data_IF_666696829971
#
_entry.id   IF_666696829971
#
_cell.length_a   1.000
_cell.length_b   1.000
_cell.length_c   1.000
_cell.angle_alpha   90.00
_cell.angle_beta   90.00
_cell.angle_gamma   90.00
#
_symmetry.space_group_name_H-M   'P 1'
#
loop_
_entity.id
_entity.type
_entity.pdbx_description
1 polymer ?
#
# COMPACT_ATOMS: atom_id res chain seq x y z
N UNK A 1 -24.35 6.41 28.35
CA UNK A 1 -25.44 7.35 28.58
C UNK A 1 -25.35 8.30 27.01
N UNK A 2 -26.00 9.02 26.51
CA UNK A 2 -25.87 9.42 25.17
C UNK A 2 -24.81 9.84 24.37
N UNK A 3 -23.52 10.37 24.83
CA UNK A 3 -21.97 10.57 24.70
C UNK A 3 -21.68 9.33 24.06
N UNK A 4 -21.84 7.84 25.32
CA UNK A 4 -21.20 6.90 24.90
C UNK A 4 -22.26 6.17 23.70
N UNK A 5 -23.49 5.88 23.61
CA UNK A 5 -24.00 5.91 22.47
C UNK A 5 -23.60 5.96 21.39
N UNK A 6 -23.61 7.30 21.05
CA UNK A 6 -22.47 8.12 19.94
C UNK A 6 -21.61 7.85 19.92
N UNK A 7 -20.63 7.41 20.76
CA UNK A 7 -19.06 7.00 20.29
C UNK A 7 -19.19 5.31 19.79
N UNK A 8 -19.84 4.58 20.30
CA UNK A 8 -20.24 3.08 19.87
C UNK A 8 -20.78 2.85 18.52
N UNK A 9 -21.91 3.79 18.13
CA UNK A 9 -22.56 4.03 16.88
C UNK A 9 -21.42 4.85 16.29
N UNK A 10 -20.99 5.58 16.30
CA UNK A 10 -19.85 6.12 15.17
C UNK A 10 -18.74 5.27 14.71
N UNK A 11 -18.76 4.38 16.04
CA UNK A 11 -17.10 3.15 16.02
C UNK A 11 -17.99 1.93 14.72
N UNK A 12 -18.85 1.60 15.09
CA UNK A 12 -19.98 0.44 14.00
C UNK A 12 -19.91 1.81 13.01
N UNK A 13 -20.19 2.14 12.45
CA UNK A 13 -20.39 2.94 11.02
C UNK A 13 -18.82 2.94 10.42
N UNK A 14 -17.72 3.17 11.48
CA UNK A 14 -16.40 3.77 10.90
C UNK A 14 -15.95 1.77 10.57
N UNK A 15 -15.67 0.99 11.32
CA UNK A 15 -15.57 -0.23 11.47
C UNK A 15 -16.28 -0.93 9.96
N UNK A 16 -17.69 -0.49 9.82
CA UNK A 16 -18.19 -1.01 8.46
C UNK A 16 -18.04 -0.41 6.91
N UNK A 17 -17.13 1.00 7.43
CA UNK A 17 -16.67 1.40 6.48
C UNK A 17 -14.75 1.15 5.95
N UNK A 18 -14.47 0.44 7.28
CA UNK A 18 -13.28 0.37 6.87
C UNK A 18 -13.41 -1.35 6.17
N UNK A 19 -12.68 -1.37 5.00
CA UNK A 19 -12.33 -2.50 4.68
C UNK A 19 -11.40 -3.58 3.86
N UNK A 20 -10.97 -4.18 4.43
CA UNK A 20 -9.67 -4.65 4.47
C UNK A 20 -8.89 -4.88 5.65
N UNK A 21 -7.31 -5.00 5.08
CA UNK A 21 -6.42 -5.44 6.46
C UNK A 21 -5.35 -4.01 6.04
N UNK A 22 -6.39 -2.95 5.91
CA UNK A 22 -5.21 -1.41 5.87
C UNK A 22 -5.44 -0.79 7.32
N UNK A 23 -3.83 -0.87 7.59
CA UNK A 23 -3.99 -0.18 9.23
C UNK A 23 -4.01 1.16 9.18
N UNK A 24 -4.99 1.41 9.96
CA UNK A 24 -5.80 2.59 10.79
C UNK A 24 -4.63 3.41 11.66
N UNK A 25 -5.21 4.68 10.91
CA UNK A 25 -4.49 5.92 12.55
C UNK A 25 -5.46 6.66 12.51
N UNK A 26 -5.79 6.81 13.78
CA UNK A 26 -6.58 7.64 14.80
C UNK A 26 -5.72 9.07 15.10
N UNK A 27 -6.14 9.93 14.58
CA UNK A 27 -5.36 10.83 15.46
C UNK A 27 -6.33 11.84 15.89
N UNK A 28 -6.24 12.73 16.90
CA UNK A 28 -6.96 13.66 17.67
C UNK A 28 -6.26 13.83 18.98
N UNK A 29 -7.32 15.06 19.38
CA UNK A 29 -6.32 15.43 20.95
C UNK A 29 -7.36 14.31 22.25
N UNK A 30 -6.67 14.53 23.30
CA UNK A 30 -7.09 14.22 24.71
C UNK A 30 -8.06 12.47 24.81
N UNK A 31 -9.06 12.67 25.88
CA UNK A 31 -10.03 11.61 25.98
C UNK A 31 -10.88 11.06 25.00
N UNK A 32 -10.98 12.19 23.70
CA UNK A 32 -11.98 11.69 22.88
C UNK A 32 -11.48 10.40 22.20
N UNK A 33 -10.28 10.68 21.78
CA UNK A 33 -10.00 9.60 20.99
C UNK A 33 -9.43 8.52 21.63
N UNK A 34 -8.94 8.41 22.92
CA UNK A 34 -8.93 7.10 23.38
C UNK A 34 -10.09 6.52 23.79
N UNK A 35 -11.81 7.22 24.00
CA UNK A 35 -12.92 6.36 24.00
C UNK A 35 -12.98 5.76 23.02
N UNK A 36 -13.08 6.43 21.49
CA UNK A 36 -13.12 5.71 20.32
C UNK A 36 -12.58 4.74 19.79
N UNK A 37 -11.02 4.95 20.17
CA UNK A 37 -10.14 4.06 19.86
C UNK A 37 -10.45 2.60 20.76
N UNK A 38 -10.69 2.86 21.92
CA UNK A 38 -11.37 1.75 22.81
C UNK A 38 -12.78 0.70 22.19
N UNK A 39 -13.86 1.95 21.66
CA UNK A 39 -14.84 1.21 20.95
C UNK A 39 -14.60 0.97 19.59
N UNK A 40 -13.44 1.45 19.44
CA UNK A 40 -13.08 0.41 17.76
C UNK A 40 -12.52 -1.04 17.88
N UNK A 41 -12.04 -0.90 19.02
CA UNK A 41 -11.27 -2.20 19.30
C UNK A 41 -12.09 -3.20 19.61
N UNK A 42 -13.10 -2.95 20.20
CA UNK A 42 -14.70 -3.73 20.85
C UNK A 42 -15.30 -4.14 19.68
N UNK A 43 -15.31 -2.93 18.34
CA UNK A 43 -16.21 -3.40 17.53
C UNK A 43 -15.61 -4.13 16.30
N UNK A 44 -14.27 -3.83 15.91
CA UNK A 44 -13.19 -4.18 15.09
C UNK A 44 -12.45 -4.80 15.88
N UNK A 45 -12.03 -6.08 16.14
CA UNK A 45 -11.19 -6.17 17.08
C UNK A 45 -9.93 -6.95 16.29
N UNK A 46 -9.91 -7.46 14.89
CA UNK A 46 -8.78 -7.20 13.65
C UNK A 46 -8.45 -6.55 13.32
N UNK A 47 -9.00 -5.01 13.49
CA UNK A 47 -8.51 -4.07 12.55
C UNK A 47 -7.13 -3.29 13.48
N UNK A 48 -6.10 -3.28 13.00
CA UNK A 48 -4.66 -2.70 13.24
C UNK A 48 -4.93 -0.96 13.41
N UNK A 49 -5.08 -0.55 13.92
CA UNK A 49 -5.44 0.74 14.61
C UNK A 49 -3.81 1.20 16.09
N UNK A 50 -4.03 2.02 15.42
CA UNK A 50 -2.75 3.09 15.46
C UNK A 50 -3.36 4.17 16.01
N UNK A 51 -3.00 4.34 17.57
CA UNK A 51 -3.95 5.56 17.51
C UNK A 51 -2.60 6.70 17.88
N UNK A 52 -2.65 8.03 17.83
CA UNK A 52 -1.92 9.07 17.58
C UNK A 52 -1.98 10.69 18.71
N UNK A 53 -1.46 10.83 19.61
CA UNK A 53 -1.99 12.28 20.46
C UNK A 53 -1.61 13.47 18.79
N UNK A 54 -2.29 14.18 18.79
CA UNK A 54 -2.32 15.77 18.46
C UNK A 54 -2.97 16.80 18.86
N UNK A 55 -2.51 17.97 18.61
CA UNK A 55 -2.98 19.48 19.20
C UNK A 55 -4.22 19.62 19.24
N UNK A 56 -4.69 19.32 17.57
CA UNK A 56 -6.14 19.64 16.70
C UNK A 56 -6.54 17.99 16.24
N UNK A 57 -7.55 18.22 16.25
CA UNK A 57 -8.43 17.14 15.46
C UNK A 57 -8.83 17.46 14.04
N UNK A 58 -9.49 16.80 12.93
CA UNK A 58 -9.51 16.98 11.79
C UNK A 58 -8.33 16.72 10.73
N UNK A 59 -8.38 17.30 9.51
CA UNK A 59 -7.53 17.56 9.01
C UNK A 59 -6.28 17.91 9.47
N UNK A 60 -5.83 18.60 9.75
CA UNK A 60 -4.63 19.22 10.27
C UNK A 60 -4.45 18.32 11.04
N UNK A 61 -4.85 17.45 11.99
CA UNK A 61 -4.21 16.11 12.47
C UNK A 61 -3.78 15.52 12.02
N UNK A 62 -4.58 14.90 10.74
CA UNK A 62 -3.98 14.02 9.88
C UNK A 62 -2.67 14.62 9.05
N UNK A 63 -2.42 15.70 8.82
CA UNK A 63 -1.35 16.52 7.72
C UNK A 63 0.10 15.61 9.13
N UNK A 64 -0.45 16.50 10.31
CA UNK A 64 0.88 17.00 11.44
C UNK A 64 1.26 15.00 11.62
N UNK A 65 0.36 13.90 11.79
CA UNK A 65 0.89 12.85 11.93
C UNK A 65 1.38 12.32 10.25
N UNK A 66 1.20 12.57 8.97
CA UNK A 66 1.96 12.62 8.08
C UNK A 66 3.11 12.91 8.12
N UNK A 67 3.35 14.74 8.39
CA UNK A 67 4.47 14.70 8.13
C UNK A 67 5.58 14.85 9.42
N UNK A 68 5.42 14.40 10.42
CA UNK A 68 5.96 14.21 11.88
C UNK A 68 6.21 12.57 11.65
N UNK A 69 5.80 11.51 10.86
CA UNK A 69 5.82 10.33 10.59
C UNK A 69 5.60 9.77 12.15
N UNK A 70 4.32 9.76 12.95
CA UNK A 70 4.11 10.02 13.69
C UNK A 70 3.00 8.51 14.11
N UNK A 71 3.28 8.19 12.78
CA UNK A 71 2.41 6.77 12.23
C UNK A 71 3.08 5.73 11.03
N UNK A 72 4.03 6.31 11.29
CA UNK A 72 5.23 5.68 10.26
C UNK A 72 5.43 4.59 10.13
N UNK A 73 5.95 3.72 11.69
CA UNK A 73 6.44 2.41 11.97
C UNK A 73 5.25 1.53 11.14
N UNK A 74 4.18 1.57 11.93
CA UNK A 74 2.73 0.63 11.25
C UNK A 74 2.62 0.17 10.25
N UNK A 75 2.71 2.07 9.34
CA UNK A 75 2.24 2.12 7.64
C UNK A 75 3.82 1.56 7.13
N UNK A 76 4.92 1.33 7.33
CA UNK A 76 5.69 0.51 6.38
C UNK A 76 5.97 -0.54 6.82
N UNK A 77 5.56 -0.95 8.31
CA UNK A 77 5.39 -2.55 7.96
C UNK A 77 4.40 -2.90 7.08
N UNK A 78 3.38 -2.43 6.54
CA UNK A 78 2.38 -2.93 5.94
C UNK A 78 2.42 -2.33 4.48
N UNK A 79 3.27 -1.86 4.20
CA UNK A 79 3.48 -1.86 2.75
C UNK A 79 4.76 -2.59 2.88
N UNK A 80 5.66 -2.86 3.74
CA UNK A 80 6.42 -3.41 3.41
C UNK A 80 5.72 -5.13 3.25
N UNK A 81 5.17 -5.36 4.06
CA UNK A 81 4.41 -6.90 4.28
C UNK A 81 3.41 -6.77 2.81
N UNK A 82 3.16 -5.54 2.20
CA UNK A 82 2.41 -5.91 0.58
C UNK A 82 3.20 -5.90 -0.11
N UNK A 83 4.30 -5.41 -0.32
CA UNK A 83 5.28 -5.41 -1.31
C UNK A 83 6.09 -6.77 -1.23
N UNK A 84 6.39 -7.02 0.02
CA UNK A 84 6.72 -8.92 0.30
C UNK A 84 5.71 -9.77 -0.81
N UNK A 85 4.52 -9.57 -0.31
CA UNK A 85 3.26 -10.69 -0.97
C UNK A 85 3.46 -10.57 -2.26
N UNK A 86 3.33 -9.24 -2.82
CA UNK A 86 3.78 -8.83 -4.35
C UNK A 86 4.69 -10.05 -5.28
N UNK A 87 5.61 -9.37 -4.49
CA UNK A 87 7.34 -10.04 -5.05
C UNK A 87 6.96 -11.80 -5.14
N UNK A 88 6.51 -11.85 -3.81
CA UNK A 88 6.53 -13.62 -3.37
C UNK A 88 5.61 -14.18 -4.58
N UNK A 89 4.72 -13.86 -4.93
CA UNK A 89 3.56 -14.26 -5.92
C UNK A 89 3.95 -14.01 -7.11
N UNK A 90 4.52 -12.77 -7.72
CA UNK A 90 5.44 -12.62 -8.84
C UNK A 90 6.50 -13.91 -9.14
N UNK A 91 7.51 -14.30 -7.61
CA UNK A 91 8.49 -15.40 -8.05
C UNK A 91 7.66 -16.93 -8.31
N UNK A 92 6.01 -16.74 -7.60
CA UNK A 92 5.70 -17.89 -8.00
C UNK A 92 4.79 -18.06 -9.54
N UNK A 93 4.67 -17.25 -9.76
CA UNK A 93 4.27 -16.94 -11.59
C UNK A 93 5.35 -17.62 -12.22
N UNK A 94 7.09 -16.91 -12.19
CA UNK A 94 8.23 -17.01 -12.82
C UNK A 94 7.81 -18.68 -12.89
N UNK A 95 7.75 -19.17 -11.95
CA UNK A 95 8.28 -21.05 -11.59
C UNK A 95 7.27 -21.74 -11.93
N UNK A 96 6.07 -21.07 -11.88
CA UNK A 96 5.17 -21.79 -12.78
C UNK A 96 4.77 -21.49 -14.30
N UNK A 97 4.96 -21.05 -14.63
CA UNK A 97 5.20 -20.11 -16.24
C UNK A 97 3.47 -19.54 -15.86
N UNK A 98 3.00 -19.01 -15.29
CA UNK A 98 1.98 -18.00 -14.57
C UNK A 98 1.88 -16.58 -15.47
N UNK A 99 1.03 -15.74 -15.02
CA UNK A 99 1.00 -14.56 -16.15
C UNK A 99 1.79 -13.55 -15.57
N UNK A 100 3.00 -13.32 -15.71
CA UNK A 100 3.60 -12.14 -14.90
C UNK A 100 4.80 -11.62 -16.11
N UNK A 101 5.13 -10.76 -16.09
CA UNK A 101 6.36 -10.05 -17.10
C UNK A 101 7.77 -9.55 -16.29
N UNK A 102 8.71 -10.09 -16.26
CA UNK A 102 9.84 -9.25 -16.20
C UNK A 102 11.31 -8.83 -16.95
N UNK A 103 11.96 -8.02 -16.76
CA UNK A 103 12.67 -7.78 -17.76
C UNK A 103 12.14 -6.77 -18.70
N UNK A 104 12.70 -5.34 -19.30
CA UNK A 104 12.69 -4.71 -20.10
C UNK A 104 11.34 -4.69 -20.97
N UNK A 105 11.98 -5.75 -21.63
CA UNK A 105 11.49 -5.93 -22.97
C UNK A 105 9.83 -6.67 -22.72
N UNK A 106 9.73 -7.83 -22.08
CA UNK A 106 8.13 -8.00 -21.92
C UNK A 106 7.55 -7.37 -20.71
N UNK A 107 8.13 -6.52 -19.71
CA UNK A 107 7.52 -5.16 -19.26
C UNK A 107 6.92 -4.44 -20.46
N UNK A 108 7.62 -4.11 -21.34
CA UNK A 108 6.92 -3.30 -22.35
C UNK A 108 6.00 -3.52 -23.33
N UNK A 109 5.81 -4.69 -23.47
CA UNK A 109 5.00 -5.78 -24.09
C UNK A 109 4.07 -5.81 -23.95
N UNK A 110 4.15 -5.96 -22.34
CA UNK A 110 2.95 -6.39 -21.47
C UNK A 110 2.05 -5.04 -21.02
N UNK A 111 2.79 -4.04 -21.03
CA UNK A 111 2.12 -2.29 -20.80
C UNK A 111 1.33 -2.18 -21.97
N UNK A 112 2.05 -2.20 -23.61
CA UNK A 112 1.57 -2.31 -24.65
C UNK A 112 0.10 -2.68 -24.57
N UNK A 113 0.09 -4.01 -24.54
CA UNK A 113 -1.22 -5.03 -24.87
C UNK A 113 -1.99 -4.92 -23.52
N UNK A 114 -1.70 -3.45 -22.37
CA UNK A 114 -2.74 -3.55 -21.53
C UNK A 114 -3.03 -4.89 -20.48
N UNK A 115 -2.11 -5.76 -20.49
CA UNK A 115 -1.84 -7.16 -19.79
C UNK A 115 -1.34 -6.82 -18.54
N UNK A 116 -0.99 -5.45 -18.13
CA UNK A 116 -0.58 -5.37 -16.61
C UNK A 116 -1.57 -5.23 -15.64
N UNK A 117 -1.73 -5.72 -14.44
CA UNK A 117 -2.86 -6.09 -13.43
C UNK A 117 -2.00 -4.85 -12.37
N UNK A 118 -0.85 -5.42 -12.13
CA UNK A 118 0.27 -4.74 -11.23
C UNK A 118 1.27 -4.71 -11.12
N UNK A 119 1.83 -3.33 -11.64
CA UNK A 119 3.26 -2.95 -11.60
C UNK A 119 4.28 -2.64 -10.11
N UNK A 120 5.12 -3.81 -10.35
CA UNK A 120 6.19 -3.66 -8.67
C UNK A 120 7.22 -3.00 -9.77
N UNK A 121 7.88 -2.03 -8.69
CA UNK A 121 9.11 -1.31 -9.44
C UNK A 121 10.13 -0.72 -8.12
N UNK A 122 11.12 -0.58 -8.00
CA UNK A 122 11.75 -0.50 -7.10
C UNK A 122 11.56 1.33 -7.30
N UNK A 123 11.77 1.65 -6.10
CA UNK A 123 12.23 3.06 -5.77
C UNK A 123 12.93 4.01 -6.73
N UNK A 124 13.98 3.32 -5.96
CA UNK A 124 15.43 3.93 -7.54
C UNK A 124 15.35 3.97 -8.53
N UNK A 125 14.45 2.88 -9.16
CA UNK A 125 14.72 3.20 -10.73
C UNK A 125 13.51 4.75 -11.58
N UNK A 126 12.89 5.01 -10.09
CA UNK A 126 12.27 6.64 -10.96
C UNK A 126 12.53 7.17 -10.23
N UNK A 127 14.31 7.44 -9.69
CA UNK A 127 14.66 8.63 -9.31
C UNK A 127 16.09 8.80 -9.96
N UNK A 128 16.68 7.66 -10.59
CA UNK A 128 17.88 7.17 -11.16
C UNK A 128 18.18 7.68 -12.59
N UNK A 129 18.78 6.99 -13.57
CA UNK A 129 19.19 7.80 -14.71
C UNK A 129 18.34 7.44 -15.43
N UNK A 130 17.54 6.32 -15.33
CA UNK A 130 16.72 5.98 -16.51
C UNK A 130 15.20 6.51 -15.73
N UNK A 131 14.91 7.26 -15.03
CA UNK A 131 13.64 7.96 -14.44
C UNK A 131 12.33 7.93 -15.24
N UNK A 132 13.34 8.86 -16.33
CA UNK A 132 11.81 9.18 -16.89
C UNK A 132 11.30 8.15 -18.68
N UNK A 133 12.01 7.22 -18.13
CA UNK A 133 11.29 5.56 -18.94
C UNK A 133 10.93 5.31 -17.70
N UNK A 134 10.64 4.87 -16.95
CA UNK A 134 10.47 4.28 -15.73
C UNK A 134 9.16 4.87 -15.42
N UNK A 135 8.96 6.41 -15.33
CA UNK A 135 7.86 7.22 -15.12
C UNK A 135 6.66 7.26 -16.33
N UNK A 136 7.18 7.05 -17.22
CA UNK A 136 6.14 7.13 -18.58
C UNK A 136 5.90 5.89 -18.66
N UNK A 137 6.74 4.61 -18.34
CA UNK A 137 6.16 3.16 -18.62
C UNK A 137 5.09 3.13 -17.23
N UNK A 138 5.01 3.60 -16.10
CA UNK A 138 4.00 3.71 -14.74
C UNK A 138 3.00 4.64 -14.88
N UNK A 139 3.16 5.50 -15.89
CA UNK A 139 1.93 6.83 -16.29
C UNK A 139 1.10 5.65 -17.51
N UNK A 140 1.84 5.10 -18.19
CA UNK A 140 0.86 3.96 -19.36
C UNK A 140 -0.06 3.13 -18.51
N UNK A 141 1.31 2.63 -17.34
CA UNK A 141 0.57 1.27 -16.59
C UNK A 141 -0.99 1.86 -16.50
N UNK A 142 -0.83 2.83 -15.41
CA UNK A 142 -2.10 3.82 -14.51
C UNK A 142 -3.13 4.18 -16.01
N UNK A 143 -2.84 4.86 -16.85
CA UNK A 143 -3.99 5.09 -17.80
C UNK A 143 -4.62 3.73 -18.40
N UNK A 144 -4.06 2.63 -18.45
CA UNK A 144 -4.61 1.47 -18.93
C UNK A 144 -5.12 0.35 -18.00
N UNK A 145 -5.57 1.10 -16.67
CA UNK A 145 -6.02 0.62 -15.05
C UNK A 145 -5.46 0.05 -14.97
N UNK A 146 -4.22 -0.28 -14.95
CA UNK A 146 -3.13 -1.21 -13.80
C UNK A 146 -3.06 -0.09 -12.59
N UNK A 147 -2.53 -0.99 -11.40
CA UNK A 147 -1.97 -0.56 -10.49
C UNK A 147 -0.36 -0.60 -9.99
N UNK A 148 0.12 0.74 -9.67
CA UNK A 148 1.79 0.71 -9.76
C UNK A 148 2.15 0.62 -8.03
N UNK A 149 3.03 0.13 -7.68
CA UNK A 149 3.55 -0.34 -6.49
C UNK A 149 4.94 0.10 -6.22
N UNK A 150 5.34 1.13 -5.42
CA UNK A 150 6.55 1.50 -5.16
C UNK A 150 7.09 0.01 -4.56
N UNK A 151 8.30 -0.24 -4.62
CA UNK A 151 9.24 -1.23 -3.68
C UNK A 151 10.37 -0.81 -2.85
N UNK A 152 10.46 -1.06 -1.68
CA UNK A 152 11.68 -0.64 -1.34
C UNK A 152 12.90 -1.64 -1.67
N UNK A 153 14.60 -1.41 -1.81
CA UNK A 153 15.83 -1.78 -1.96
C UNK A 153 15.97 -2.60 -0.88
N UNK A 154 15.24 -1.92 0.85
CA UNK A 154 16.07 -2.04 1.89
C UNK A 154 15.32 -3.16 2.58
N UNK A 155 14.93 -4.47 2.08
CA UNK A 155 14.41 -5.38 2.81
C UNK A 155 14.46 -6.26 1.39
N UNK A 156 14.63 -8.03 2.06
CA UNK A 156 14.41 -9.14 0.60
C UNK A 156 13.63 -9.29 -0.53
N UNK A 157 12.64 -9.05 -0.46
CA UNK A 157 11.62 -8.36 -1.54
C UNK A 157 12.38 -7.53 -2.50
N UNK A 158 12.32 -6.27 -1.96
CA UNK A 158 13.27 -5.31 -2.77
C UNK A 158 14.72 -6.10 -3.43
N UNK A 159 15.50 -7.19 -2.64
CA UNK A 159 16.76 -7.38 -3.35
C UNK A 159 16.33 -8.37 -4.26
N UNK A 160 14.94 -9.18 -4.28
CA UNK A 160 14.89 -10.16 -5.14
C UNK A 160 14.45 -9.81 -6.31
N UNK A 161 13.41 -8.26 -5.96
CA UNK A 161 12.78 -7.81 -7.39
C UNK A 161 14.47 -6.75 -8.38
N UNK A 162 15.15 -6.56 -7.30
CA UNK A 162 16.82 -5.98 -8.28
C UNK A 162 17.15 -7.10 -8.79
N UNK A 163 16.88 -8.59 -8.05
CA UNK A 163 18.01 -10.04 -9.10
C UNK A 163 17.02 -9.74 -10.68
N UNK A 164 15.39 -9.17 -10.69
CA UNK A 164 14.51 -9.40 -12.19
C UNK A 164 15.18 -8.61 -12.83
N UNK A 165 15.70 -7.11 -12.59
CA UNK A 165 16.01 -6.07 -13.16
C UNK A 165 15.33 -4.67 -12.45
N UNK A 166 14.88 -4.87 -11.11
CA UNK A 166 14.43 -3.59 -10.59
C UNK A 166 12.66 -3.83 -10.62
N UNK A 167 11.75 -4.24 -11.48
CA UNK A 167 10.64 -4.25 -11.87
C UNK A 167 9.85 -5.86 -12.20
N UNK A 168 8.70 -5.88 -12.14
CA UNK A 168 7.92 -7.07 -11.94
C UNK A 168 6.34 -7.05 -12.22
N UNK A 169 5.89 -6.95 -13.52
CA UNK A 169 4.63 -6.95 -13.28
C UNK A 169 3.70 -8.24 -13.03
N UNK A 170 2.46 -8.61 -12.44
CA UNK A 170 1.28 -9.18 -12.54
C UNK A 170 0.57 -8.95 -13.34
N UNK A 171 0.21 -9.90 -14.56
CA UNK A 171 -0.46 -9.87 -15.69
C UNK A 171 -1.55 -10.68 -15.90
N UNK A 172 -3.16 -9.87 -16.34
CA UNK A 172 -4.47 -10.42 -16.24
C UNK A 172 -4.40 -11.67 -16.78
N UNK A 173 -3.44 -11.96 -17.98
CA UNK A 173 -3.33 -13.10 -18.46
C UNK A 173 -1.91 -13.58 -19.25
N UNK A 174 -1.25 -14.01 -19.71
CA UNK A 174 0.24 -14.60 -20.47
C UNK A 174 0.35 -13.90 -21.80
N UNK A 175 1.60 -13.10 -21.43
CA UNK A 175 2.08 -12.36 -22.62
C UNK A 175 2.68 -13.50 -23.06
N UNK A 176 2.90 -13.41 -24.17
CA UNK A 176 3.82 -14.16 -25.30
C UNK A 176 5.03 -13.67 -25.17
#
# INVERSE_FOLDING_TARGET
>A
GVKEAFLTNTAKEIAAALVGDVPVVLAGPGHARDRLAAALRVCAPDLSLTSVATSIGGRPAANEVIREGLAGAVLADHAVSRETGLVEEAMTRIQTSGAVAYGMAHLSRAVNEGAVETLVVLADLLRGEDAYRWQQMCEAVHDLGGTIVQCSRDHDAGAQLDGLGGAVALTRYRVD
#
